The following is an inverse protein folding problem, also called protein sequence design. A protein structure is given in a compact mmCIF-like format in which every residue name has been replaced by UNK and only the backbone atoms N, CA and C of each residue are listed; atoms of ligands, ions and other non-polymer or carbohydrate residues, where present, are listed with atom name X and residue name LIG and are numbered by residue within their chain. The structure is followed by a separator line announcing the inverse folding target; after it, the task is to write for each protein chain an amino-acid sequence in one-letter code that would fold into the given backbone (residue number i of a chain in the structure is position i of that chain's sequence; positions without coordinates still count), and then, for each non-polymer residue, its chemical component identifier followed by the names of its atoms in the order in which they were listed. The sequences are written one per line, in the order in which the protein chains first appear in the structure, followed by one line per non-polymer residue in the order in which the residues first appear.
data_IF_653817804971
#
_entry.id   IF_653817804971
#
_cell.length_a   1.000
_cell.length_b   1.000
_cell.length_c   1.000
_cell.angle_alpha   90.00
_cell.angle_beta   90.00
_cell.angle_gamma   90.00
#
_symmetry.space_group_name_H-M   'P 1'
#
loop_
_entity.id
_entity.type
_entity.pdbx_description
1 polymer ?
#
# COMPACT_ATOMS: atom_id res chain seq x y z
N UNK A 1 2.97 -1.44 -59.39
CA UNK A 1 4.11 -2.03 -58.76
C UNK A 1 3.66 -0.65 -57.50
N UNK A 2 3.59 0.66 -57.48
CA UNK A 2 3.45 1.32 -56.46
C UNK A 2 2.32 1.28 -55.18
N UNK A 3 1.28 0.89 -56.02
CA UNK A 3 -0.50 0.87 -55.33
C UNK A 3 -0.15 -0.44 -54.51
N UNK A 4 0.58 -1.30 -54.64
CA UNK A 4 1.04 -2.75 -54.44
C UNK A 4 2.05 -2.49 -52.62
N UNK A 5 3.18 -1.50 -53.23
CA UNK A 5 3.87 -1.18 -52.00
C UNK A 5 3.27 -0.63 -50.90
N UNK A 6 2.23 0.54 -51.55
CA UNK A 6 1.55 1.43 -50.51
C UNK A 6 0.45 0.33 -49.79
N UNK A 7 -0.06 -0.25 -50.28
CA UNK A 7 -1.16 -1.77 -49.51
C UNK A 7 -0.51 -2.13 -48.68
N UNK A 8 0.87 -2.96 -48.97
CA UNK A 8 1.59 -3.40 -47.98
C UNK A 8 1.65 -2.87 -46.97
N UNK A 9 2.33 -1.53 -47.34
CA UNK A 9 2.84 -1.22 -45.88
C UNK A 9 1.81 -0.49 -44.42
N UNK A 10 0.33 -0.08 -45.57
CA UNK A 10 -0.66 -0.09 -44.79
C UNK A 10 -1.23 -1.46 -43.44
N UNK A 11 -0.94 -2.60 -44.38
CA UNK A 11 -1.42 -3.64 -43.99
C UNK A 11 -0.15 -3.87 -43.03
N UNK A 12 1.03 -3.66 -42.92
CA UNK A 12 2.34 -3.82 -41.80
C UNK A 12 1.92 -3.42 -40.44
N UNK A 13 1.84 -1.32 -40.97
CA UNK A 13 1.17 -0.87 -40.14
C UNK A 13 -0.24 -1.04 -39.09
N UNK A 14 -0.99 -1.65 -39.73
CA UNK A 14 -2.00 -2.06 -38.95
C UNK A 14 -1.75 -3.21 -38.22
N UNK A 15 -0.83 -4.23 -38.70
CA UNK A 15 -0.24 -5.29 -37.88
C UNK A 15 0.47 -4.80 -36.69
N UNK A 16 1.11 -3.84 -36.90
CA UNK A 16 1.95 -3.28 -35.82
C UNK A 16 1.18 -2.98 -34.63
N UNK A 17 -0.29 -1.55 -35.37
CA UNK A 17 -0.98 -1.06 -34.13
C UNK A 17 -1.59 -2.42 -33.38
N UNK A 18 -1.89 -3.38 -33.92
CA UNK A 18 -2.71 -4.31 -33.09
C UNK A 18 -1.80 -5.33 -32.32
N UNK A 19 -0.59 -5.43 -32.49
CA UNK A 19 0.39 -6.12 -31.78
C UNK A 19 0.88 -5.26 -30.41
N UNK A 20 0.40 -3.91 -30.75
CA UNK A 20 0.91 -3.01 -29.47
C UNK A 20 -0.69 -2.68 -28.66
N UNK A 21 -1.51 -3.12 -29.13
CA UNK A 21 -2.77 -2.80 -28.17
C UNK A 21 -2.73 -3.84 -27.45
N UNK A 22 -2.83 -5.41 -28.21
CA UNK A 22 -2.28 -6.64 -27.42
C UNK A 22 -1.53 -6.48 -26.56
N UNK A 23 0.19 -6.20 -26.90
CA UNK A 23 0.75 -5.67 -25.60
C UNK A 23 0.60 -5.28 -24.43
N UNK A 24 -0.04 -3.60 -24.88
CA UNK A 24 -0.98 -3.00 -24.14
C UNK A 24 -1.70 -3.89 -22.87
N UNK A 25 -2.79 -4.60 -23.46
CA UNK A 25 -3.83 -4.49 -22.41
C UNK A 25 -3.34 -6.22 -21.94
N UNK A 26 -2.15 -7.29 -22.45
CA UNK A 26 -1.18 -7.66 -21.37
C UNK A 26 -0.92 -7.39 -20.32
N UNK A 27 -0.02 -6.35 -20.38
CA UNK A 27 0.43 -5.28 -19.46
C UNK A 27 -0.73 -4.98 -18.41
N UNK A 28 -1.61 -4.40 -18.90
CA UNK A 28 -2.92 -3.73 -18.09
C UNK A 28 -3.01 -4.80 -17.25
N UNK A 29 -3.22 -6.13 -17.94
CA UNK A 29 -4.00 -7.20 -17.23
C UNK A 29 -3.14 -8.06 -16.08
N UNK A 30 -1.93 -7.54 -16.35
CA UNK A 30 -1.25 -8.33 -15.33
C UNK A 30 -0.61 -7.22 -14.11
N UNK A 31 -0.84 -5.89 -14.45
CA UNK A 31 -0.90 -4.98 -13.38
C UNK A 31 -2.32 -4.87 -12.25
N UNK A 32 -2.83 -5.26 -13.05
CA UNK A 32 -4.03 -5.40 -12.50
C UNK A 32 -4.32 -6.74 -11.32
N UNK A 33 -3.61 -7.92 -11.77
CA UNK A 33 -3.35 -8.96 -10.86
C UNK A 33 -2.67 -9.23 -9.78
N UNK A 34 -1.41 -7.95 -10.29
CA UNK A 34 0.18 -8.21 -9.68
C UNK A 34 0.48 -6.94 -8.93
N UNK A 35 0.16 -6.68 -7.99
CA UNK A 35 0.73 -5.58 -6.95
C UNK A 35 2.18 -4.79 -7.37
N UNK A 36 2.82 -5.77 -7.12
CA UNK A 36 4.49 -5.50 -7.31
C UNK A 36 4.96 -5.05 -8.52
N UNK A 37 4.32 -6.07 -9.84
CA UNK A 37 3.99 -5.37 -11.45
C UNK A 37 3.79 -4.29 -11.44
N UNK A 38 2.59 -3.63 -10.98
CA UNK A 38 1.68 -2.38 -10.96
C UNK A 38 2.76 -1.08 -10.10
N UNK A 39 2.85 -1.85 -9.02
CA UNK A 39 4.10 -0.76 -8.25
C UNK A 39 5.39 -0.21 -9.49
N UNK A 40 6.20 -1.33 -9.46
CA UNK A 40 7.39 -1.03 -10.36
C UNK A 40 6.61 -0.12 -11.07
N UNK A 41 6.53 -0.22 -12.36
CA UNK A 41 5.55 0.28 -13.88
C UNK A 41 5.21 1.70 -13.69
N UNK A 42 3.86 1.62 -12.54
CA UNK A 42 3.02 3.18 -12.20
C UNK A 42 3.73 3.59 -11.12
N UNK A 43 3.85 3.14 -10.05
CA UNK A 43 3.83 4.12 -9.08
C UNK A 43 5.36 4.59 -8.69
N UNK A 44 6.08 5.75 -8.52
CA UNK A 44 7.13 6.88 -8.52
C UNK A 44 7.08 7.35 -7.07
N UNK A 45 8.12 7.09 -6.38
CA UNK A 45 8.40 7.75 -5.13
C UNK A 45 9.71 8.12 -4.94
N UNK A 46 9.77 8.47 -3.58
CA UNK A 46 11.20 9.52 -3.24
C UNK A 46 11.87 8.55 -2.57
N UNK A 47 13.09 8.42 -3.24
CA UNK A 47 14.33 7.26 -2.06
C UNK A 47 14.49 8.09 -0.54
N UNK A 48 15.35 7.56 0.37
CA UNK A 48 16.19 8.98 0.83
C UNK A 48 17.46 9.30 0.44
N UNK A 49 17.42 8.78 -0.87
CA UNK A 49 19.26 9.75 -1.69
C UNK A 49 17.64 10.69 -2.63
N UNK A 50 17.60 12.20 -1.82
CA UNK A 50 16.96 12.58 -3.24
C UNK A 50 17.40 13.80 -3.88
N UNK A 51 18.84 12.94 -4.63
CA UNK A 51 19.55 13.04 -5.43
C UNK A 51 18.66 12.48 -6.78
N UNK A 52 18.64 11.58 -6.57
CA UNK A 52 17.82 10.28 -7.21
C UNK A 52 16.26 10.73 -7.84
N UNK A 53 15.93 11.34 -7.23
CA UNK A 53 14.54 12.03 -7.77
C UNK A 53 13.46 11.06 -7.26
N UNK A 54 12.57 11.21 -8.70
CA UNK A 54 11.30 10.12 -8.26
C UNK A 54 12.15 8.91 -9.01
N UNK A 55 12.19 7.56 -8.28
CA UNK A 55 12.19 6.73 -8.64
C UNK A 55 11.00 5.44 -8.73
N UNK A 56 11.25 4.68 -9.76
CA UNK A 56 10.36 3.46 -9.79
C UNK A 56 10.06 2.33 -8.51
N UNK A 57 9.13 2.56 -8.43
CA UNK A 57 8.87 1.79 -6.77
C UNK A 57 8.79 0.21 -6.47
N UNK A 58 10.25 -0.38 -6.55
CA UNK A 58 10.44 -1.54 -6.52
C UNK A 58 10.28 -1.93 -4.65
N UNK A 59 10.11 -3.16 -4.54
CA UNK A 59 9.63 -3.57 -2.77
C UNK A 59 11.27 -3.86 -2.19
N UNK A 60 11.20 -3.55 -1.09
CA UNK A 60 12.77 -3.45 -0.28
C UNK A 60 12.42 -4.85 0.39
N UNK A 61 13.03 -5.54 0.98
CA UNK A 61 13.25 -6.87 1.77
C UNK A 61 11.73 -6.90 2.85
N UNK A 62 11.91 -5.93 3.52
CA UNK A 62 10.70 -5.16 4.47
C UNK A 62 9.42 -5.66 3.44
N UNK A 63 9.17 -5.14 2.79
CA UNK A 63 7.62 -4.73 1.76
C UNK A 63 7.70 -5.65 1.14
N UNK A 64 8.71 -6.68 1.15
CA UNK A 64 8.55 -8.29 0.09
C UNK A 64 8.07 -8.88 1.44
N UNK A 65 8.65 -9.02 2.62
CA UNK A 65 7.92 -9.99 3.75
C UNK A 65 6.49 -9.25 3.57
N UNK A 66 6.08 -8.18 4.12
CA UNK A 66 4.69 -7.71 4.18
C UNK A 66 3.49 -8.10 2.87
N UNK A 67 4.59 -8.22 1.62
CA UNK A 67 3.36 -8.50 0.38
C UNK A 67 3.40 -10.06 0.13
N UNK A 68 4.34 -10.73 0.67
CA UNK A 68 3.70 -12.56 0.71
C UNK A 68 3.20 -12.50 2.13
N UNK A 69 3.22 -12.14 3.22
CA UNK A 69 2.15 -12.43 3.78
C UNK A 69 0.42 -12.25 3.98
N UNK A 70 0.44 -11.03 3.19
CA UNK A 70 -0.73 -10.16 2.58
C UNK A 70 -1.40 -11.31 1.42
N UNK A 71 -0.56 -11.67 0.24
CA UNK A 71 -0.82 -12.41 -0.55
C UNK A 71 -1.41 -13.86 -0.08
N UNK A 72 -0.56 -13.72 0.62
CA UNK A 72 -1.23 -15.35 0.98
C UNK A 72 -2.37 -15.54 2.38
N UNK A 73 -2.48 -14.36 2.97
CA UNK A 73 -4.08 -14.33 3.22
C UNK A 73 -5.26 -14.11 2.67
N UNK A 74 -4.82 -13.51 1.51
CA UNK A 74 -6.05 -13.17 0.45
C UNK A 74 -6.25 -14.99 -0.42
N UNK A 75 -4.96 -15.67 -0.56
CA UNK A 75 -5.61 -16.85 -1.09
C UNK A 75 -5.77 -17.65 -0.03
N UNK A 76 -5.86 -17.75 1.35
CA UNK A 76 -6.18 -19.00 2.26
C UNK A 76 -7.35 -18.21 2.41
N UNK A 77 -7.54 -16.80 2.63
CA UNK A 77 -9.14 -16.08 3.60
C UNK A 77 -9.88 -15.62 2.84
N UNK A 78 -9.29 -14.95 1.66
CA UNK A 78 -10.08 -14.35 0.49
C UNK A 78 -10.41 -12.81 1.26
N UNK A 79 -9.69 -12.33 1.92
CA UNK A 79 -9.15 -10.92 2.99
C UNK A 79 -8.06 -10.93 3.88
N UNK A 80 -8.12 -9.71 4.11
CA UNK A 80 -6.67 -9.41 4.84
C UNK A 80 -6.66 -8.52 6.38
N UNK A 81 -6.75 -8.88 7.06
CA UNK A 81 -6.08 -8.80 8.53
C UNK A 81 -4.71 -8.89 9.34
N UNK A 82 -4.56 -7.35 8.88
CA UNK A 82 -2.84 -7.62 9.14
C UNK A 82 -2.36 -6.66 10.09
N UNK A 83 -1.62 -6.98 11.42
CA UNK A 83 -0.81 -6.35 12.08
C UNK A 83 0.64 -6.03 11.91
N UNK A 84 1.04 -4.85 11.47
CA UNK A 84 2.75 -4.86 10.85
C UNK A 84 3.32 -4.06 12.09
N UNK A 85 4.27 -4.54 13.01
CA UNK A 85 5.30 -4.26 13.96
C UNK A 85 6.41 -4.34 13.28
N UNK A 86 7.02 -2.85 12.45
CA UNK A 86 8.23 -2.58 11.86
C UNK A 86 9.16 -1.72 12.90
N UNK A 87 10.15 -1.39 12.30
CA UNK A 87 11.25 -0.64 12.75
C UNK A 87 11.19 0.69 12.10
N UNK A 88 11.24 1.87 12.16
CA UNK A 88 11.17 3.19 11.73
C UNK A 88 12.02 3.11 10.23
N UNK A 89 11.39 3.80 9.48
CA UNK A 89 11.89 3.65 7.95
C UNK A 89 12.01 3.04 6.75
N UNK A 90 11.32 1.62 7.11
CA UNK A 90 11.95 0.47 6.58
C UNK A 90 10.44 0.54 5.20
N UNK A 91 9.76 1.66 4.71
CA UNK A 91 9.16 2.14 3.77
C UNK A 91 7.16 2.12 3.98
N UNK A 92 7.35 1.12 5.06
CA UNK A 92 5.79 0.23 5.31
C UNK A 92 4.42 0.91 5.05
N UNK A 93 4.56 2.54 5.40
CA UNK A 93 3.90 3.50 4.98
C UNK A 93 3.43 3.59 3.60
N UNK A 94 4.40 3.63 2.66
CA UNK A 94 5.07 3.47 1.58
C UNK A 94 3.86 2.49 1.07
N UNK A 95 4.77 1.42 1.09
CA UNK A 95 4.06 0.01 0.72
C UNK A 95 2.30 -0.58 0.63
N UNK A 96 1.79 0.12 1.65
CA UNK A 96 0.97 0.01 2.10
C UNK A 96 -0.46 1.40 1.75
N UNK A 97 0.31 2.82 1.44
CA UNK A 97 -0.26 3.37 0.19
C UNK A 97 -0.59 2.99 -0.67
N UNK A 98 0.48 2.61 -1.72
CA UNK A 98 0.86 2.13 -2.50
C UNK A 98 -0.21 0.87 -3.44
N UNK A 99 -0.40 0.01 -1.79
CA UNK A 99 -1.14 -1.11 -2.22
C UNK A 99 -3.00 -0.74 -2.18
N UNK A 100 -3.21 0.28 -0.99
CA UNK A 100 -4.45 0.83 -0.77
C UNK A 100 -4.75 1.68 -2.77
N UNK A 101 -3.84 2.64 -2.82
CA UNK A 101 -3.97 3.04 -4.22
C UNK A 101 -4.38 1.85 -5.23
N UNK A 102 -3.83 0.62 -5.23
CA UNK A 102 -3.94 -0.30 -6.50
C UNK A 102 -5.56 -0.79 -6.25
N UNK A 103 -5.87 -1.36 -5.31
CA UNK A 103 -7.02 -1.80 -4.99
C UNK A 103 -8.00 -1.02 -5.14
N UNK A 104 -7.70 0.36 -4.93
CA UNK A 104 -9.05 1.73 -5.42
C UNK A 104 -8.87 1.58 -6.32
N UNK A 105 -7.97 1.55 -7.32
CA UNK A 105 -7.55 1.67 -9.18
C UNK A 105 -8.42 1.07 -9.50
N UNK A 106 -8.15 -0.73 -9.24
CA UNK A 106 -8.64 -1.37 -10.20
C UNK A 106 -9.83 -1.93 -9.79
N UNK A 107 -10.69 -2.15 -8.24
CA UNK A 107 -11.47 -2.72 -7.79
C UNK A 107 -12.83 -1.58 -7.56
N UNK A 108 -13.43 -2.36 -8.53
CA UNK A 108 -15.13 -1.23 -8.54
C UNK A 108 -15.63 -0.87 -7.16
N UNK A 109 -15.97 0.57 -6.96
CA UNK A 109 -16.75 0.48 -5.94
C UNK A 109 -15.69 0.41 -4.41
N UNK A 110 -14.99 0.16 -4.58
CA UNK A 110 -13.72 0.12 -3.40
C UNK A 110 -13.97 1.91 -2.53
N UNK A 111 -14.24 1.48 -1.56
CA UNK A 111 -14.04 2.83 -0.56
C UNK A 111 -12.73 2.82 0.78
N UNK A 112 -11.98 3.26 0.43
CA UNK A 112 -10.72 3.01 0.88
C UNK A 112 -10.16 4.46 1.84
N UNK A 113 -10.03 3.67 3.37
CA UNK A 113 -10.17 4.81 4.25
C UNK A 113 -8.73 5.13 4.77
N UNK A 114 -8.10 5.58 4.95
CA UNK A 114 -6.43 5.86 5.79
C UNK A 114 -6.88 6.71 6.96
N UNK A 115 -6.03 6.72 7.85
CA UNK A 115 -5.82 7.63 9.00
C UNK A 115 -4.57 6.98 9.81
N UNK A 116 -4.16 8.24 9.77
CA UNK A 116 -2.42 8.72 10.35
C UNK A 116 -2.89 9.26 11.58
N UNK A 117 -1.69 8.74 12.49
CA UNK A 117 -1.48 9.64 13.46
C UNK A 117 -1.47 10.83 13.71
N UNK A 118 -1.20 11.73 12.96
CA UNK A 118 -1.17 12.65 13.00
C UNK A 118 -1.60 13.95 11.95
N UNK A 119 -1.63 15.24 11.48
CA UNK A 119 -1.79 15.63 10.66
C UNK A 119 -1.04 15.90 9.60
N UNK A 120 0.45 16.38 9.93
CA UNK A 120 1.35 15.84 9.07
C UNK A 120 1.42 15.20 8.15
N UNK A 121 1.33 13.57 9.04
CA UNK A 121 1.43 12.10 8.27
C UNK A 121 0.71 12.22 7.90
N UNK A 122 -0.80 12.60 8.07
CA UNK A 122 -2.18 12.30 7.01
C UNK A 122 -1.51 12.93 5.65
N UNK A 123 -0.95 14.54 5.77
CA UNK A 123 -0.63 15.43 4.37
C UNK A 123 0.72 14.88 3.85
N UNK A 124 1.04 13.89 4.32
CA UNK A 124 2.80 13.45 3.69
C UNK A 124 2.14 12.10 3.21
N UNK A 125 0.64 11.30 3.66
CA UNK A 125 0.82 9.85 3.03
C UNK A 125 -0.72 10.19 1.69
N UNK A 126 -1.42 11.28 2.03
CA UNK A 126 -2.18 12.35 0.69
C UNK A 126 -0.90 12.71 -0.21
N UNK A 127 -0.05 13.26 0.07
CA UNK A 127 0.62 14.08 -0.92
C UNK A 127 1.23 13.00 -1.70
N UNK A 128 1.97 11.62 -1.20
CA UNK A 128 2.21 10.44 -1.39
C UNK A 128 1.24 9.95 -2.60
N UNK A 129 0.31 9.68 -2.23
CA UNK A 129 -1.12 9.18 -3.58
C UNK A 129 -1.27 9.90 -4.35
N UNK A 130 -1.48 11.50 -3.95
CA UNK A 130 -1.22 12.63 -5.65
C UNK A 130 -0.20 12.13 -6.91
N UNK A 131 1.20 11.85 -5.69
CA UNK A 131 1.93 11.92 -6.82
C UNK A 131 2.15 10.69 -7.05
N UNK A 132 1.57 9.16 -7.47
CA UNK A 132 0.81 8.25 -7.46
C UNK A 132 0.41 8.74 -8.94
N UNK A 133 -0.86 9.22 -8.99
CA UNK A 133 -1.83 9.92 -10.16
C UNK A 133 -0.90 10.76 -11.07
N UNK A 134 0.17 11.52 -10.45
CA UNK A 134 0.54 12.72 -11.26
C UNK A 134 1.68 11.89 -12.12
N UNK A 135 2.21 11.02 -11.79
CA UNK A 135 3.53 10.24 -12.06
C UNK A 135 3.14 9.14 -13.33
N UNK A 136 2.01 8.36 -13.24
CA UNK A 136 0.96 7.56 -13.62
C UNK A 136 1.64 7.71 -14.94
N UNK A 137 2.05 6.99 -15.80
CA UNK A 137 1.96 6.85 -17.39
C UNK A 137 0.54 7.43 -18.01
N UNK A 138 0.54 7.93 -19.19
CA UNK A 138 -0.45 8.60 -19.87
C UNK A 138 -1.81 7.83 -20.30
N UNK A 139 -1.47 6.13 -20.62
CA UNK A 139 -2.20 5.33 -20.63
C UNK A 139 -2.79 4.74 -19.58
N UNK A 140 -2.31 4.88 -18.36
CA UNK A 140 -2.82 4.48 -16.46
C UNK A 140 -3.44 5.50 -15.88
N UNK A 141 -3.41 6.83 -16.35
CA UNK A 141 -3.79 8.09 -15.77
C UNK A 141 -4.97 7.96 -15.65
N UNK A 142 -5.51 7.99 -14.56
CA UNK A 142 -7.03 7.91 -13.84
C UNK A 142 -7.56 9.16 -13.87
N UNK A 143 -9.14 9.38 -14.76
CA UNK A 143 -9.99 10.63 -14.81
C UNK A 143 -10.48 10.80 -13.27
N UNK A 144 -10.52 11.76 -13.15
CA UNK A 144 -10.73 12.06 -11.36
C UNK A 144 -12.36 12.54 -11.02
N UNK A 145 -13.30 12.52 -10.85
CA UNK A 145 -14.28 13.13 -10.59
C UNK A 145 -14.11 13.79 -9.02
N UNK A 146 -13.54 13.60 -8.07
CA UNK A 146 -12.68 14.83 -6.61
C UNK A 146 -11.47 14.43 -6.79
N UNK A 147 -10.59 15.86 -6.66
CA UNK A 147 -9.49 15.90 -5.58
C UNK A 147 -9.54 16.81 -5.19
N UNK A 148 -9.24 16.79 -3.89
CA UNK A 148 -9.17 17.74 -2.67
C UNK A 148 -8.15 17.54 -1.78
N UNK A 149 -7.60 18.25 -0.31
CA UNK A 149 -6.74 17.79 0.29
C UNK A 149 -6.64 16.75 1.40
N UNK A 150 -8.80 16.18 1.10
CA UNK A 150 -8.30 14.23 1.80
C UNK A 150 -8.91 13.43 1.14
N UNK A 151 -9.41 13.81 -0.17
CA UNK A 151 -10.07 12.99 -0.62
C UNK A 151 -9.89 12.78 -1.88
N UNK A 152 -9.87 11.61 -2.59
CA UNK A 152 -9.71 11.37 -4.25
C UNK A 152 -10.51 10.13 -4.68
N UNK A 153 -11.30 10.75 -5.74
CA UNK A 153 -12.32 9.77 -6.67
C UNK A 153 -12.72 9.32 -7.86
N UNK A 154 -12.15 8.22 -8.25
CA UNK A 154 -11.84 8.06 -9.67
C UNK A 154 -13.09 8.05 -10.32
N UNK A 155 -13.48 7.93 -12.13
CA UNK A 155 -14.77 8.41 -12.54
C UNK A 155 -14.50 6.40 -13.09
N UNK A 156 -13.91 6.06 -13.14
CA UNK A 156 -13.68 4.65 -14.09
C UNK A 156 -14.07 4.09 -13.49
N UNK A 157 -14.31 3.79 -12.17
CA UNK A 157 -14.85 2.48 -11.18
C UNK A 157 -15.29 3.13 -9.89
N UNK A 158 -16.26 4.49 -9.72
CA UNK A 158 -16.73 5.01 -8.75
C UNK A 158 -15.85 4.67 -7.49
N UNK A 159 -14.85 3.80 -7.45
CA UNK A 159 -13.75 4.52 -6.05
C UNK A 159 -13.12 5.39 -5.76
N UNK A 160 -13.24 5.19 -4.50
CA UNK A 160 -11.71 6.59 -3.92
C UNK A 160 -11.25 6.24 -2.43
N UNK A 161 -10.53 6.98 -2.29
CA UNK A 161 -9.83 6.88 -0.95
C UNK A 161 -9.99 8.12 -0.11
N UNK A 162 -10.55 7.92 1.44
CA UNK A 162 -10.25 9.17 2.20
C UNK A 162 -8.77 9.62 2.97
N UNK A 163 -8.81 10.77 3.63
CA UNK A 163 -7.58 10.86 4.47
C UNK A 163 -8.23 11.03 5.71
N UNK A 164 -7.94 10.40 7.11
CA UNK A 164 -8.56 10.96 8.39
C UNK A 164 -7.03 10.75 9.41
N UNK A 165 -7.29 12.08 10.49
CA UNK A 165 -6.17 12.02 11.45
C UNK A 165 -6.80 11.13 12.40
N UNK A 166 -6.30 10.36 13.13
CA UNK A 166 -6.87 9.32 14.61
C UNK A 166 -7.50 10.53 15.54
N UNK A 167 -8.05 10.87 16.10
CA UNK A 167 -8.31 11.59 16.94
C UNK A 167 -9.78 12.43 16.14
N UNK A 168 -10.03 12.44 15.02
CA UNK A 168 -11.09 13.53 14.31
C UNK A 168 -11.99 12.86 14.48
N UNK A 169 -12.96 13.77 14.75
CA UNK A 169 -14.54 13.54 15.24
C UNK A 169 -14.87 12.92 13.52
N UNK A 170 -14.82 12.70 12.42
CA UNK A 170 -14.92 12.27 11.39
C UNK A 170 -14.54 11.00 11.28
N UNK A 171 -13.22 10.53 11.87
CA UNK A 171 -12.31 9.50 11.65
C UNK A 171 -13.08 8.23 11.28
N UNK A 172 -14.03 7.56 10.41
CA UNK A 172 -14.01 6.46 9.90
C UNK A 172 -15.76 6.23 10.59
N UNK A 173 -16.02 7.90 10.78
CA UNK A 173 -17.76 7.82 10.81
C UNK A 173 -18.74 8.02 9.53
N UNK A 174 -19.68 7.65 9.15
CA UNK A 174 -20.70 7.32 8.14
C UNK A 174 -19.96 7.07 7.02
N UNK A 175 -19.01 6.01 6.64
CA UNK A 175 -18.32 5.02 5.66
C UNK A 175 -18.21 3.90 6.21
N UNK A 176 -18.38 2.83 5.20
CA UNK A 176 -18.66 1.66 5.12
C UNK A 176 -16.95 1.08 4.30
N UNK A 177 -15.84 0.94 5.11
CA UNK A 177 -15.03 1.03 4.55
C UNK A 177 -14.64 -0.61 3.82
N UNK A 178 -13.99 -1.18 2.30
CA UNK A 178 -13.71 -1.96 1.82
C UNK A 178 -11.77 -1.85 2.39
N UNK A 179 -11.44 -1.20 2.26
CA UNK A 179 -9.97 -1.08 2.63
C UNK A 179 -9.62 0.20 4.01
N UNK A 180 -9.17 -0.37 4.94
CA UNK A 180 -8.84 0.27 6.02
C UNK A 180 -7.05 0.14 6.77
N UNK A 181 -6.60 1.48 6.46
CA UNK A 181 -5.25 1.79 6.61
C UNK A 181 -4.60 2.51 7.86
N UNK A 182 -4.27 1.69 8.95
CA UNK A 182 -4.33 2.44 10.19
C UNK A 182 -2.82 2.86 10.45
N UNK A 183 -2.23 3.97 10.38
CA UNK A 183 -0.73 4.01 10.34
C UNK A 183 -0.27 4.48 11.64
N UNK A 184 0.64 4.28 12.51
CA UNK A 184 1.78 4.22 13.82
C UNK A 184 0.14 4.55 14.39
N UNK A 185 -0.30 3.61 14.69
CA UNK A 185 -1.57 3.10 15.74
C UNK A 185 -1.84 2.50 16.66
N UNK A 186 -0.30 2.18 17.40
CA UNK A 186 0.44 2.59 18.65
C UNK A 186 0.47 3.70 19.06
N UNK A 187 0.55 4.78 18.46
CA UNK A 187 0.71 6.37 19.56
C UNK A 187 -0.56 6.87 19.09
N UNK A 188 -1.52 6.20 18.76
CA UNK A 188 -3.08 6.85 18.72
C UNK A 188 -3.77 7.61 20.31
N UNK A 189 -4.28 8.75 20.78
CA UNK A 189 -4.67 8.55 21.68
C UNK A 189 -6.47 7.94 21.75
N UNK A 190 -6.73 7.66 22.98
CA UNK A 190 -8.15 6.94 22.86
C UNK A 190 -8.52 5.60 21.59
N UNK A 191 -7.18 4.81 21.05
CA UNK A 191 -6.79 4.09 20.14
C UNK A 191 -7.75 3.18 20.11
N UNK A 192 -8.33 2.09 21.47
CA UNK A 192 -9.45 1.70 21.71
C UNK A 192 -10.86 2.01 20.83
N UNK A 193 -11.47 2.89 21.40
CA UNK A 193 -12.77 3.54 21.24
C UNK A 193 -12.47 3.95 19.56
N UNK A 194 -11.29 4.26 18.93
CA UNK A 194 -11.51 4.57 17.36
C UNK A 194 -11.30 2.98 16.74
N UNK A 195 -10.33 2.37 17.43
CA UNK A 195 -10.14 1.10 16.18
C UNK A 195 -11.77 0.04 16.54
N UNK A 196 -12.45 0.26 17.88
CA UNK A 196 -13.96 -0.11 17.73
C UNK A 196 -14.39 0.36 16.98
N UNK A 197 -14.62 1.74 16.78
CA UNK A 197 -15.81 2.23 15.90
C UNK A 197 -15.53 2.16 13.92
N UNK A 198 -13.81 1.78 14.09
CA UNK A 198 -13.73 1.61 12.35
C UNK A 198 -14.12 0.09 12.18
N UNK A 199 -13.20 -0.77 12.80
CA UNK A 199 -13.75 -2.40 12.83
C UNK A 199 -15.15 -2.62 12.35
N UNK A 200 -16.35 -2.13 13.43
CA UNK A 200 -17.71 -2.18 13.13
C UNK A 200 -18.01 -1.93 11.59
N UNK A 201 -17.41 -0.88 11.18
CA UNK A 201 -17.55 -0.74 9.83
C UNK A 201 -17.25 -1.00 8.56
N UNK A 202 -16.03 -1.77 8.77
CA UNK A 202 -15.46 -2.61 7.67
C UNK A 202 -16.17 -4.01 7.82
N UNK A 203 -16.37 -4.38 6.65
CA UNK A 203 -17.23 -6.24 6.05
C UNK A 203 -16.23 -7.26 6.66
N UNK A 204 -17.11 -8.64 6.61
CA UNK A 204 -15.92 -9.43 6.68
C UNK A 204 -15.97 -10.23 5.61
N UNK A 205 -16.83 -9.52 4.34
CA UNK A 205 -16.63 -10.18 2.63
C UNK A 205 -14.93 -10.19 2.42
N UNK A 206 -14.94 -11.16 1.17
CA UNK A 206 -14.04 -11.27 0.52
C UNK A 206 -13.52 -9.77 -0.02
N UNK A 207 -12.19 -9.89 -0.55
CA UNK A 207 -11.56 -8.97 -1.00
C UNK A 207 -11.14 -7.10 0.09
N UNK A 208 -11.72 -7.53 1.38
CA UNK A 208 -11.51 -6.17 2.42
C UNK A 208 -10.38 -6.12 2.74
N UNK A 209 -9.53 -5.61 2.95
CA UNK A 209 -8.05 -5.11 3.77
C UNK A 209 -8.19 -4.65 5.08
N UNK A 210 -8.15 -4.91 6.08
CA UNK A 210 -8.00 -3.96 7.49
C UNK A 210 -6.12 -4.43 7.55
N UNK A 211 -5.40 -3.40 7.04
CA UNK A 211 -3.88 -2.98 7.63
C UNK A 211 -3.68 -2.12 8.74
N UNK A 212 -3.15 -2.48 9.80
CA UNK A 212 -2.67 -1.65 11.22
C UNK A 212 -1.07 -1.87 11.00
N UNK A 213 -0.66 -0.81 10.96
CA UNK A 213 1.44 -0.63 11.07
C UNK A 213 1.83 0.13 11.86
N UNK A 214 2.54 0.11 12.53
CA UNK A 214 2.81 0.68 14.01
C UNK A 214 4.47 0.34 14.48
N UNK A 215 5.51 1.41 14.51
CA UNK A 215 6.65 0.93 15.65
C UNK A 215 5.93 0.96 16.36
N UNK A 216 6.80 0.09 17.65
CA UNK A 216 6.36 -0.03 19.41
C UNK A 216 6.72 0.94 19.75
N UNK A 217 5.20 0.92 20.59
CA UNK A 217 5.04 2.21 21.54
C UNK A 217 4.89 1.93 22.98
N UNK A 218 5.62 0.66 23.88
CA UNK A 218 6.06 -0.01 24.76
C UNK A 218 4.88 -0.65 24.88
N UNK A 219 4.52 -2.06 26.00
CA UNK A 219 3.63 -2.91 26.33
C UNK A 219 2.64 -2.98 26.70
N UNK A 220 1.65 -1.33 26.19
CA UNK A 220 0.40 -1.01 26.27
C UNK A 220 -0.44 -0.50 24.84
N UNK A 221 -1.67 -0.39 25.48
CA UNK A 221 -2.58 0.47 24.41
C UNK A 221 -3.38 -0.79 23.68
N UNK A 222 -4.26 -0.63 22.91
CA UNK A 222 -5.09 -1.83 21.95
C UNK A 222 -3.75 -2.61 20.68
N UNK A 223 -3.14 -1.55 19.71
CA UNK A 223 -2.35 -2.16 19.12
C UNK A 223 -1.32 -3.18 19.68
N UNK A 224 -0.94 -3.22 21.27
CA UNK A 224 -0.04 -4.27 21.77
C UNK A 224 -1.23 -5.41 22.05
N UNK A 225 -2.44 -5.03 22.88
CA UNK A 225 -3.00 -5.94 23.00
C UNK A 225 -3.72 -7.09 21.99
N UNK A 226 -4.05 -6.33 20.48
CA UNK A 226 -4.59 -7.21 19.20
C UNK A 226 -2.74 -7.93 18.90
N UNK A 227 -2.11 -7.58 19.18
CA UNK A 227 -0.77 -8.28 18.81
C UNK A 227 -0.68 -9.30 19.41
N UNK A 228 -0.42 -9.31 20.81
CA UNK A 228 -0.36 -10.42 21.94
C UNK A 228 -1.61 -11.08 21.42
N UNK A 229 -2.81 -10.90 21.58
CA UNK A 229 -4.06 -12.13 20.94
C UNK A 229 -3.56 -12.85 19.62
N UNK A 230 -3.30 -11.72 19.40
CA UNK A 230 -3.02 -12.29 17.32
C UNK A 230 -1.49 -13.41 17.49
N UNK A 231 -0.82 -12.76 18.52
CA UNK A 231 0.53 -14.16 18.36
C UNK A 231 -0.04 -15.78 19.26
N UNK A 232 -0.99 -15.32 20.06
CA UNK A 232 -1.96 -16.68 20.59
C UNK A 232 -2.87 -17.25 19.73
N UNK A 233 -3.89 -16.59 18.63
CA UNK A 233 -4.34 -16.94 17.52
C UNK A 233 -5.93 -16.85 18.21
N UNK A 234 -6.30 -15.58 19.10
CA UNK A 234 -7.08 -15.59 19.63
C UNK A 234 -8.05 -14.30 18.97
N UNK A 235 -7.57 -14.08 18.34
CA UNK A 235 -8.49 -13.17 16.68
C UNK A 235 -7.95 -13.55 15.43
N UNK A 236 -8.52 -12.75 14.63
CA UNK A 236 -8.29 -12.96 13.05
C UNK A 236 -7.13 -12.42 12.44
N UNK A 237 -6.21 -11.43 13.26
CA UNK A 237 -5.12 -11.07 12.38
C UNK A 237 -3.97 -11.80 11.93
N UNK A 238 -3.19 -11.83 11.52
CA UNK A 238 -1.80 -12.10 11.01
C UNK A 238 -0.83 -10.94 11.38
N UNK A 239 -0.35 -11.31 12.82
CA UNK A 239 1.08 -10.55 13.18
C UNK A 239 2.11 -10.71 12.54
N UNK A 240 3.02 -9.27 11.53
CA UNK A 240 4.31 -9.33 10.87
C UNK A 240 4.74 -8.76 11.49
N UNK A 241 6.02 -9.16 12.04
CA UNK A 241 6.89 -8.44 12.46
C UNK A 241 8.13 -8.21 11.33
N UNK A 242 8.58 -7.37 11.46
CA UNK A 242 9.67 -6.45 10.56
C UNK A 242 10.95 -5.82 11.44
N UNK A 243 12.13 -6.90 11.15
CA UNK A 243 12.91 -6.15 12.51
C UNK A 243 13.82 -5.07 12.37
N UNK A 244 14.62 -4.59 12.77
CA UNK A 244 15.25 -3.25 12.18
C UNK A 244 16.33 -4.08 11.23
N UNK A 245 16.99 -5.19 11.30
CA UNK A 245 18.26 -5.42 10.85
C UNK A 245 17.77 -6.21 9.71
N UNK A 246 16.69 -5.85 9.13
CA UNK A 246 16.01 -6.27 7.39
C UNK A 246 16.33 -4.98 6.67
N UNK A 247 16.85 -4.18 7.65
CA UNK A 247 17.01 -3.00 6.40
C UNK A 247 18.53 -2.70 6.30
N UNK A 248 19.37 -2.89 5.35
CA UNK A 248 20.64 -2.53 5.47
C UNK A 248 21.76 -1.69 5.83
N UNK A 249 21.19 -0.47 5.55
CA UNK A 249 21.14 0.59 6.08
C UNK A 249 21.59 0.98 7.53
N UNK A 250 20.87 -0.11 8.09
CA UNK A 250 20.96 0.10 9.71
C UNK A 250 21.64 -1.51 10.28
N UNK A 251 22.95 -1.40 9.24
CA UNK A 251 23.53 -2.80 9.68
C UNK A 251 25.34 -2.45 9.12
N UNK A 252 26.16 -2.44 10.21
CA UNK A 252 27.53 -2.18 9.76
C UNK A 252 28.43 -3.42 9.62
N UNK A 253 29.42 -3.77 8.71
CA UNK A 253 30.25 -4.97 9.07
C UNK A 253 31.09 -4.68 10.34
N UNK A 254 30.98 -5.44 11.17
CA UNK A 254 32.14 -5.13 12.16
C UNK A 254 33.22 -5.13 12.29
N UNK A 255 34.50 -4.68 12.62
CA UNK A 255 35.75 -4.60 12.79
C UNK A 255 36.03 -5.89 12.97
N UNK A 256 37.19 -5.53 12.18
CA UNK A 256 38.46 -7.36 12.65
C UNK A 256 38.35 -7.70 13.72
N UNK A 257 38.31 -6.90 14.88
CA UNK A 257 39.08 -7.00 16.31
C UNK A 257 37.13 -7.46 16.42
N UNK A 258 36.01 -7.52 16.70
CA UNK A 258 34.60 -7.47 16.92
C UNK A 258 34.93 -8.58 17.38
N UNK A 259 34.54 -8.86 18.56
CA UNK A 259 34.70 -10.17 19.39
C UNK A 259 32.79 -10.26 19.71
N UNK A 260 32.12 -11.33 19.93
CA UNK A 260 30.88 -11.24 20.23
C UNK A 260 30.76 -12.02 21.21
N UNK A 261 30.16 -10.77 22.02
CA UNK A 261 29.77 -11.11 23.32
C UNK A 261 28.58 -12.23 23.33
N UNK A 262 28.66 -13.68 23.53
CA UNK A 262 27.49 -14.50 23.17
C UNK A 262 26.78 -14.79 24.74
N UNK A 263 27.05 -13.73 25.71
CA UNK A 263 25.78 -13.74 27.20
C UNK A 263 24.34 -13.37 26.74
N UNK A 264 24.45 -12.33 25.62
CA UNK A 264 23.26 -11.61 25.60
C UNK A 264 22.15 -12.22 24.58
N UNK A 265 22.22 -13.61 24.42
CA UNK A 265 20.77 -14.26 23.78
C UNK A 265 20.01 -14.40 25.15
#
# INVERSE_FOLDING_TARGET
MELDEQAYKIKLLKELEIKKEIDKRKKIEKSKNDFEDFARRQLRIITKDAAQGYVPFEFNEAQKKIHVAIEKQIKEKGRVRALVLKARQQGISTYTAGRVFWKTFYTPHTRSVVIAHDSATSDALFTMSKNFIDRMSDDFKPELIRSNAKEVKFSHNDSGFRLYTAGSPEAGRGTTPTILHCSECAFWQSDEKILAGLFQGVSSADGTEIILESTANGATGAFYRMWKAAERGENDYVPIFLPWFMTKEYTMTPPDNFERNIQEE
#
